data_IF_702014330869
#
_entry.id   IF_702014330869
#
_cell.length_a   1.000
_cell.length_b   1.000
_cell.length_c   1.000
_cell.angle_alpha   90.00
_cell.angle_beta   90.00
_cell.angle_gamma   90.00
#
_symmetry.space_group_name_H-M   'P 1'
#
loop_
_entity.id
_entity.type
_entity.pdbx_description
1 polymer ?
#
# COMPACT_ATOMS: atom_id res chain seq x y z
N UNK A 1 16.25 -34.90 -19.78
CA UNK A 1 15.29 -34.48 -18.96
C UNK A 1 14.18 -33.25 -20.26
N UNK A 2 12.80 -33.55 -20.33
CA UNK A 2 12.62 -32.50 -21.50
C UNK A 2 12.24 -31.43 -20.22
N UNK A 3 12.09 -30.27 -20.95
CA UNK A 3 11.99 -28.68 -20.67
C UNK A 3 10.65 -28.86 -20.09
N UNK A 4 9.68 -29.09 -20.56
CA UNK A 4 8.04 -29.13 -20.21
C UNK A 4 7.95 -30.45 -19.04
N UNK A 5 8.47 -31.34 -18.78
CA UNK A 5 8.53 -32.37 -17.63
C UNK A 5 9.55 -31.71 -16.72
N UNK A 6 10.61 -30.56 -16.38
CA UNK A 6 11.09 -30.08 -15.46
C UNK A 6 10.00 -29.18 -15.01
N UNK A 7 9.87 -28.33 -15.98
CA UNK A 7 8.72 -27.33 -15.32
C UNK A 7 7.12 -27.80 -14.95
N UNK A 8 6.75 -28.46 -15.18
CA UNK A 8 5.91 -29.45 -14.63
C UNK A 8 6.07 -30.10 -13.32
N UNK A 9 7.40 -30.62 -13.08
CA UNK A 9 8.10 -31.07 -12.00
C UNK A 9 8.02 -29.96 -10.86
N UNK A 10 8.98 -28.88 -11.41
CA UNK A 10 8.52 -27.45 -10.30
C UNK A 10 7.35 -27.23 -10.07
N UNK A 11 6.40 -26.86 -10.52
CA UNK A 11 5.13 -26.81 -10.54
C UNK A 11 4.53 -27.81 -8.61
N UNK A 12 4.77 -28.93 -9.78
CA UNK A 12 5.03 -29.65 -8.34
C UNK A 12 5.36 -30.01 -6.81
N UNK A 13 6.31 -29.20 -6.82
CA UNK A 13 7.28 -29.37 -5.86
C UNK A 13 7.12 -27.61 -5.19
N UNK A 14 6.33 -27.24 -5.69
CA UNK A 14 6.00 -26.01 -4.69
C UNK A 14 5.83 -25.88 -3.36
N UNK A 15 6.32 -26.06 -2.41
CA UNK A 15 6.29 -25.82 -0.67
C UNK A 15 5.06 -25.14 -0.50
N UNK A 16 4.30 -25.27 0.49
CA UNK A 16 2.85 -24.60 0.91
C UNK A 16 3.01 -23.17 1.54
N UNK A 17 4.50 -23.09 1.86
CA UNK A 17 4.97 -21.86 1.99
C UNK A 17 5.16 -21.06 0.96
N UNK A 18 5.53 -21.31 0.04
CA UNK A 18 5.90 -20.61 -1.53
C UNK A 18 4.70 -20.15 -2.07
N UNK A 19 3.90 -21.05 -2.30
CA UNK A 19 2.21 -20.30 -2.91
C UNK A 19 1.80 -19.75 -1.67
N UNK A 20 2.01 -19.57 -0.57
CA UNK A 20 1.25 -18.60 0.12
C UNK A 20 1.63 -17.18 0.02
N UNK A 21 3.23 -16.88 -0.46
CA UNK A 21 4.33 -16.13 -0.37
C UNK A 21 3.36 -15.37 -2.27
N UNK A 22 3.61 -16.22 -3.27
CA UNK A 22 3.04 -15.96 -3.89
C UNK A 22 2.07 -15.27 -4.36
N UNK A 23 0.67 -15.66 -3.63
CA UNK A 23 -0.65 -15.77 -3.70
C UNK A 23 -0.79 -14.48 -2.86
N UNK A 24 0.19 -13.99 -2.11
CA UNK A 24 0.39 -12.66 -1.27
C UNK A 24 1.06 -11.72 -2.24
N UNK A 25 1.40 -12.36 -3.04
CA UNK A 25 2.27 -11.57 -4.00
C UNK A 25 1.40 -10.70 -4.88
N UNK A 26 0.67 -11.51 -5.60
CA UNK A 26 -0.32 -11.72 -6.47
C UNK A 26 -1.63 -10.52 -6.09
N UNK A 27 -2.33 -10.80 -4.68
CA UNK A 27 -2.70 -9.96 -4.33
C UNK A 27 -2.57 -8.60 -3.85
N UNK A 28 -1.22 -8.12 -3.75
CA UNK A 28 -0.90 -7.19 -3.50
C UNK A 28 -0.32 -5.99 -4.93
N UNK A 29 -0.56 -6.96 -5.87
CA UNK A 29 -0.11 -6.51 -7.04
C UNK A 29 -1.27 -7.01 -8.23
N UNK A 30 -2.56 -6.82 -7.84
CA UNK A 30 -3.87 -7.08 -8.45
C UNK A 30 -5.05 -6.39 -8.07
N UNK A 31 -5.18 -5.39 -8.81
CA UNK A 31 -6.90 -4.49 -8.29
C UNK A 31 -7.79 -5.31 -7.90
N UNK A 32 -7.60 -6.08 -9.05
CA UNK A 32 -8.66 -7.30 -9.39
C UNK A 32 -8.97 -8.46 -7.88
N UNK A 33 -7.68 -9.05 -7.81
CA UNK A 33 -7.79 -9.43 -6.34
C UNK A 33 -8.50 -8.92 -5.40
N UNK A 34 -7.80 -7.56 -5.33
CA UNK A 34 -8.05 -6.84 -3.91
C UNK A 34 -9.55 -6.47 -3.97
N UNK A 35 -9.87 -6.19 -4.79
CA UNK A 35 -11.79 -5.92 -4.99
C UNK A 35 -12.61 -6.83 -4.63
N UNK A 36 -12.30 -8.31 -4.78
CA UNK A 36 -12.82 -9.83 -4.20
C UNK A 36 -12.57 -9.70 -2.64
N UNK A 37 -11.31 -9.08 -2.20
CA UNK A 37 -11.44 -8.86 -0.48
C UNK A 37 -12.27 -8.23 0.25
N UNK A 38 -13.18 -6.91 -0.66
CA UNK A 38 -14.07 -6.39 -0.32
C UNK A 38 -15.50 -6.69 0.16
N UNK A 39 -15.71 -5.97 1.21
CA UNK A 39 -17.46 -6.79 1.38
C UNK A 39 -18.32 -6.31 -0.14
N UNK A 40 -18.94 -7.02 -0.31
CA UNK A 40 -20.16 -6.63 -1.21
C UNK A 40 -20.49 -5.27 -1.50
N UNK A 41 -21.39 -4.26 -0.59
CA UNK A 41 -21.45 -2.83 -0.73
C UNK A 41 -19.98 -2.26 -1.13
N UNK A 42 -18.99 -2.17 -0.84
CA UNK A 42 -17.76 -1.44 -0.67
C UNK A 42 -17.21 -1.67 -1.75
N UNK A 43 -17.28 -3.36 -2.61
CA UNK A 43 -17.23 -3.41 -3.87
C UNK A 43 -17.76 -2.84 -4.73
N UNK A 44 -18.85 -2.95 -4.98
CA UNK A 44 -19.99 -2.28 -5.94
C UNK A 44 -19.53 -0.87 -6.29
N UNK A 45 -19.31 -0.16 -4.81
CA UNK A 45 -19.03 1.28 -5.08
C UNK A 45 -17.38 1.27 -5.51
N UNK A 46 -16.97 0.50 -5.24
CA UNK A 46 -15.26 0.41 -5.78
C UNK A 46 -15.34 0.29 -7.38
N UNK A 47 -16.14 -0.91 -7.73
CA UNK A 47 -16.00 -1.36 -8.96
C UNK A 47 -16.78 -0.36 -10.14
N UNK A 48 -17.99 0.26 -9.65
CA UNK A 48 -18.99 1.35 -10.43
C UNK A 48 -18.02 2.68 -9.97
N UNK A 49 -17.04 2.89 -9.14
CA UNK A 49 -15.88 3.97 -9.07
C UNK A 49 -15.65 4.62 -10.42
N UNK A 50 -15.14 5.98 -10.40
CA UNK A 50 -14.48 6.83 -11.66
C UNK A 50 -13.30 6.34 -12.01
N UNK A 51 -13.08 5.05 -13.73
CA UNK A 51 -11.48 4.53 -13.57
C UNK A 51 -10.83 6.16 -14.24
N UNK A 52 -10.26 6.58 -12.84
CA UNK A 52 -9.11 7.50 -13.43
C UNK A 52 -7.96 7.39 -12.12
N UNK A 53 -7.09 8.29 -12.81
CA UNK A 53 -5.53 8.56 -12.74
C UNK A 53 -5.43 9.80 -11.17
N UNK A 54 -6.58 10.69 -11.78
CA UNK A 54 -6.74 11.84 -11.64
C UNK A 54 -7.77 11.89 -11.37
N UNK A 55 -8.64 12.59 -10.56
CA UNK A 55 -9.85 13.41 -10.16
C UNK A 55 -10.34 14.60 -11.24
N UNK A 56 -11.11 14.08 -12.01
CA UNK A 56 -11.41 15.52 -13.14
C UNK A 56 -11.55 16.99 -12.29
N UNK A 57 -12.18 16.50 -11.17
CA UNK A 57 -12.28 18.16 -10.31
C UNK A 57 -11.41 18.42 -9.41
N UNK A 58 -10.38 17.79 -9.60
CA UNK A 58 -9.31 17.58 -8.34
C UNK A 58 -8.52 19.30 -8.35
N UNK A 59 -8.55 19.97 -7.27
CA UNK A 59 -7.57 21.23 -7.32
C UNK A 59 -6.69 21.14 -6.46
N UNK A 60 -5.07 21.77 -6.80
CA UNK A 60 -4.32 22.13 -6.10
C UNK A 60 -3.32 20.67 -6.13
N UNK A 61 -2.05 21.01 -5.31
CA UNK A 61 -1.10 19.66 -6.05
C UNK A 61 -1.31 18.22 -5.65
N UNK A 62 -1.45 17.25 -6.28
CA UNK A 62 -2.00 16.20 -6.74
C UNK A 62 -1.58 15.19 -5.47
N UNK A 63 -2.34 14.80 -4.56
CA UNK A 63 -2.18 13.69 -3.30
C UNK A 63 -1.85 14.35 -1.94
N UNK A 64 -0.90 15.47 -2.40
CA UNK A 64 -0.78 16.44 -0.78
C UNK A 64 -1.79 17.71 -0.49
N UNK A 65 -2.74 17.75 -1.38
CA UNK A 65 -4.55 18.19 -0.83
C UNK A 65 -5.71 17.55 -1.04
N UNK A 66 -6.00 17.96 0.36
CA UNK A 66 -7.08 16.90 0.24
C UNK A 66 -8.45 17.48 -0.78
N UNK A 67 -8.43 18.23 -1.32
CA UNK A 67 -9.17 18.13 -3.01
C UNK A 67 -8.24 18.28 -3.79
N UNK A 68 -7.29 17.22 -3.47
CA UNK A 68 -6.86 16.56 -4.95
C UNK A 68 -6.23 15.50 -4.49
N UNK A 69 -7.01 14.52 -3.80
CA UNK A 69 -6.34 13.06 -3.47
C UNK A 69 -6.12 11.86 -4.82
N UNK A 70 -5.88 11.06 -3.85
CA UNK A 70 -5.02 9.70 -4.99
C UNK A 70 -6.18 8.76 -5.17
N UNK A 71 -6.62 8.43 -6.40
CA UNK A 71 -7.98 7.65 -6.90
C UNK A 71 -7.21 6.82 -6.59
N UNK A 72 -7.70 5.82 -5.65
CA UNK A 72 -7.18 4.16 -5.36
C UNK A 72 -8.97 3.20 -5.29
N UNK A 73 -8.38 1.69 -5.18
CA UNK A 73 -9.57 0.68 -5.28
C UNK A 73 -9.99 0.06 -3.36
N UNK A 74 -10.35 1.38 -2.24
CA UNK A 74 -10.06 0.93 -1.20
C UNK A 74 -8.82 0.78 -0.37
N UNK A 75 -9.08 0.70 0.93
CA UNK A 75 -8.36 0.66 1.87
C UNK A 75 -6.88 -0.42 1.27
N UNK A 76 -7.17 -1.71 0.91
CA UNK A 76 -6.16 -2.22 -0.04
C UNK A 76 -5.22 -1.69 -0.70
N UNK A 77 -6.35 -1.06 -1.77
CA UNK A 77 -5.16 0.04 -2.74
C UNK A 77 -4.43 0.89 -1.95
N UNK A 78 -5.09 1.58 -1.33
CA UNK A 78 -4.15 2.92 -0.39
C UNK A 78 -2.74 2.08 0.14
N UNK A 79 -2.80 0.62 0.79
CA UNK A 79 -2.11 0.11 1.57
C UNK A 79 -0.78 -0.25 0.52
N UNK A 80 -1.42 -0.29 -0.63
CA UNK A 80 -0.88 -1.17 -1.68
C UNK A 80 0.18 0.25 -2.86
N UNK A 81 -0.47 1.36 -2.53
CA UNK A 81 0.23 2.33 -3.27
C UNK A 81 1.15 3.05 -2.69
N UNK A 82 0.80 3.71 -1.36
CA UNK A 82 1.61 3.68 -0.01
C UNK A 82 2.71 3.21 -0.29
N UNK A 83 2.88 1.75 0.11
CA UNK A 83 4.04 0.68 -0.03
C UNK A 83 4.68 0.51 -0.86
N UNK A 84 4.61 1.44 -2.57
CA UNK A 84 5.31 1.73 -3.53
C UNK A 84 5.91 3.11 -3.74
N UNK A 85 5.61 3.62 -3.12
CA UNK A 85 6.00 5.14 -2.82
C UNK A 85 7.63 4.90 -2.42
N UNK A 86 8.37 6.24 -3.33
CA UNK A 86 9.76 6.28 -2.52
C UNK A 86 9.69 7.67 -2.79
N UNK A 87 10.72 8.29 -2.43
CA UNK A 87 10.93 9.58 -2.31
C UNK A 87 11.99 10.00 -3.49
N UNK A 88 11.59 10.69 -4.40
CA UNK A 88 12.26 11.22 -5.59
C UNK A 88 13.73 11.61 -5.32
N UNK A 89 13.81 12.62 -4.55
CA UNK A 89 15.47 12.81 -4.56
C UNK A 89 16.39 12.20 -3.77
N UNK A 90 15.71 10.78 -2.68
CA UNK A 90 16.99 9.87 -2.21
C UNK A 90 16.62 8.53 -2.22
N UNK A 91 15.40 8.17 -3.39
CA UNK A 91 14.94 7.07 -2.95
C UNK A 91 14.68 6.61 -2.34
N UNK A 92 14.69 6.94 -0.81
CA UNK A 92 13.99 6.17 0.48
C UNK A 92 12.38 5.93 0.35
N UNK A 93 12.60 4.82 1.32
CA UNK A 93 10.99 4.01 1.47
C UNK A 93 10.57 5.34 2.22
N UNK A 94 8.75 5.08 2.16
CA UNK A 94 8.14 5.84 3.12
C UNK A 94 7.05 4.52 4.20
N UNK A 95 6.90 5.32 5.11
CA UNK A 95 6.22 4.88 6.28
C UNK A 95 5.29 5.32 6.78
N UNK A 96 3.79 4.71 7.06
CA UNK A 96 2.48 4.98 7.44
C UNK A 96 1.91 4.39 8.25
N UNK A 97 0.38 4.96 8.31
CA UNK A 97 -0.44 4.79 9.29
C UNK A 97 -1.96 5.50 8.63
N UNK A 98 -2.91 5.06 8.89
CA UNK A 98 -4.10 6.12 8.54
C UNK A 98 -4.33 7.15 9.56
N UNK A 99 -4.31 8.63 8.89
CA UNK A 99 -4.46 9.40 10.56
C UNK A 99 -5.53 9.60 10.77
N UNK A 100 -6.59 9.94 9.40
CA UNK A 100 -8.19 10.20 10.01
C UNK A 100 -8.82 10.06 8.18
N UNK A 101 -9.79 9.74 8.67
CA UNK A 101 -10.99 10.13 6.85
C UNK A 101 -11.83 11.11 7.80
N UNK A 102 -11.71 12.04 6.38
CA UNK A 102 -12.83 13.34 6.39
C UNK A 102 -13.85 12.92 5.35
N UNK A 103 -15.07 13.08 5.62
CA UNK A 103 -16.18 12.67 4.75
C UNK A 103 -15.64 11.66 3.76
N UNK A 104 -15.42 11.43 2.63
CA UNK A 104 -14.94 10.21 1.69
C UNK A 104 -13.21 10.22 1.55
N UNK A 105 -12.65 11.36 2.10
CA UNK A 105 -11.03 11.37 1.75
C UNK A 105 -10.60 10.89 2.47
N UNK A 106 -9.36 9.99 2.43
CA UNK A 106 -8.72 9.32 3.86
C UNK A 106 -6.98 10.09 4.18
N UNK A 107 -7.09 10.42 4.88
CA UNK A 107 -5.54 11.61 4.85
C UNK A 107 -4.65 10.03 5.84
N UNK A 108 -3.27 10.21 5.41
CA UNK A 108 -2.37 8.98 6.11
C UNK A 108 -1.35 10.12 6.07
N UNK A 109 -0.64 9.77 7.43
CA UNK A 109 0.52 10.33 7.68
C UNK A 109 1.49 9.83 6.81
N UNK A 110 2.08 10.01 6.84
CA UNK A 110 3.48 9.53 6.15
C UNK A 110 4.68 9.77 6.33
N UNK A 111 5.85 9.07 7.26
CA UNK A 111 7.15 9.54 7.22
C UNK A 111 8.71 8.67 6.28
N UNK A 112 9.61 9.34 6.19
CA UNK A 112 10.48 8.24 5.80
C UNK A 112 11.31 7.75 7.12
N UNK A 113 12.61 6.96 7.29
CA UNK A 113 12.80 6.17 8.54
C UNK A 113 13.65 7.25 9.25
N UNK A 114 14.31 8.29 8.78
CA UNK A 114 15.25 9.21 9.69
C UNK A 114 13.81 10.20 10.01
N UNK A 115 12.84 10.20 10.04
CA UNK A 115 11.78 11.63 10.09
C UNK A 115 11.87 12.46 9.72
N UNK A 116 12.98 12.94 9.00
CA UNK A 116 13.57 14.47 8.31
C UNK A 116 12.09 14.47 7.43
N UNK A 117 11.41 14.04 6.94
CA UNK A 117 10.47 13.69 5.98
C UNK A 117 9.02 13.01 7.17
N UNK A 118 8.42 14.38 6.96
CA UNK A 118 6.80 14.40 8.04
C UNK A 118 5.67 15.31 7.18
N UNK A 119 4.93 14.25 6.37
CA UNK A 119 3.51 14.76 5.44
C UNK A 119 2.84 14.45 5.76
N UNK A 120 1.47 14.58 5.11
CA UNK A 120 0.00 13.95 4.82
C UNK A 120 -0.21 14.11 3.52
N UNK A 121 -0.45 12.58 3.05
CA UNK A 121 -0.89 12.00 1.56
C UNK A 121 -2.42 11.69 1.54
N UNK A 122 -3.02 12.37 1.03
CA UNK A 122 -4.78 12.24 0.42
C UNK A 122 -5.36 11.25 -0.39
N UNK A 123 -6.37 10.46 0.11
CA UNK A 123 -6.79 9.48 -1.13
C UNK A 123 -8.11 9.85 -1.02
N UNK A 124 -8.51 8.97 -2.40
CA UNK A 124 -10.09 8.69 -2.57
C UNK A 124 -10.34 7.39 -2.72
N UNK A 125 -11.03 6.45 -1.77
CA UNK A 125 -10.51 5.05 -1.90
C UNK A 125 -12.07 4.74 -2.66
N UNK A 126 -12.57 4.93 -3.42
CA UNK A 126 -14.13 4.20 -4.47
C UNK A 126 -13.37 4.49 -5.73
N UNK A 127 -12.67 3.76 -6.31
CA UNK A 127 -11.72 3.75 -7.65
C UNK A 127 -11.51 2.41 -8.23
N UNK A 128 -11.76 1.90 -8.64
CA UNK A 128 -11.77 0.18 -9.76
C UNK A 128 -10.65 0.07 -9.18
N UNK A 129 -8.98 1.14 -9.15
CA UNK A 129 -7.54 0.46 -9.44
C UNK A 129 -7.15 1.86 -9.03
N UNK A 130 -5.98 1.41 -8.25
CA UNK A 130 -5.25 2.48 -7.85
C UNK A 130 -4.18 3.29 -8.61
N UNK A 131 -4.25 4.86 -8.86
CA UNK A 131 -3.54 5.36 -9.99
C UNK A 131 -2.34 5.34 -10.02
N UNK A 132 -2.01 5.14 -11.12
CA UNK A 132 -0.55 5.31 -11.83
C UNK A 132 0.40 6.15 -11.43
N UNK A 133 -0.62 7.26 -11.25
CA UNK A 133 0.08 8.97 -11.05
C UNK A 133 0.93 8.85 -9.35
N UNK A 134 2.29 9.94 -9.33
CA UNK A 134 2.71 9.29 -7.97
C UNK A 134 2.71 11.55 -7.45
N UNK A 135 2.40 11.64 -6.40
CA UNK A 135 2.42 13.46 -6.20
C UNK A 135 4.11 13.74 -6.27
N UNK A 136 4.07 14.79 -6.03
CA UNK A 136 5.41 16.12 -6.54
C UNK A 136 6.36 15.41 -5.69
N UNK A 137 7.99 15.00 -6.09
CA UNK A 137 8.92 14.52 -4.82
C UNK A 137 8.84 12.92 -4.34
N UNK A 138 7.68 12.31 -5.06
CA UNK A 138 7.71 10.79 -5.40
C UNK A 138 7.56 10.18 -6.26
N UNK A 139 8.29 9.11 -6.59
CA UNK A 139 8.15 7.52 -7.30
C UNK A 139 7.87 6.59 -7.36
N UNK A 140 7.02 5.89 -7.90
CA UNK A 140 6.34 5.10 -7.35
C UNK A 140 7.16 3.10 -8.49
N UNK A 141 6.94 2.74 -7.35
CA UNK A 141 7.57 1.36 -7.67
C UNK A 141 6.62 0.77 -8.40
N UNK A 142 7.12 -0.20 -9.39
CA UNK A 142 6.02 -0.69 -10.04
C UNK A 142 5.57 -1.86 -9.29
N UNK A 143 6.20 -2.39 -7.99
CA UNK A 143 5.27 -3.22 -7.33
C UNK A 143 5.48 -3.68 -6.28
N UNK A 144 4.53 -3.71 -5.50
CA UNK A 144 4.43 -3.62 -3.79
C UNK A 144 5.14 -5.26 -3.56
N UNK A 145 6.39 -4.90 -2.72
CA UNK A 145 7.05 -6.42 -2.74
C UNK A 145 6.53 -6.93 -0.85
N UNK A 146 7.12 -5.83 -0.32
CA UNK A 146 6.51 -5.85 1.38
C UNK A 146 6.05 -4.43 1.88
N UNK A 147 4.49 -4.78 2.74
CA UNK A 147 4.23 -3.69 3.44
C UNK A 147 4.86 -2.62 4.36
N UNK A 148 4.80 -1.16 4.41
CA UNK A 148 5.56 -0.12 4.82
C UNK A 148 4.74 0.49 6.05
N UNK A 149 3.42 -0.01 5.85
CA UNK A 149 2.71 0.80 7.03
C UNK A 149 1.19 0.17 7.11
N UNK A 150 0.11 0.88 7.57
CA UNK A 150 -1.09 0.34 8.21
C UNK A 150 -1.75 1.32 7.74
N UNK A 151 -2.98 1.15 7.54
CA UNK A 151 -4.72 1.72 7.42
C UNK A 151 -5.45 2.08 8.09
N UNK A 152 -5.48 1.46 9.51
CA UNK A 152 -5.71 1.64 10.80
C UNK A 152 -5.23 2.96 11.04
N UNK A 153 -5.76 4.27 11.83
CA UNK A 153 -5.13 4.81 12.80
C UNK A 153 -4.32 4.31 14.13
N UNK A 154 -3.05 4.62 14.65
CA UNK A 154 -2.17 4.36 15.33
C UNK A 154 -1.40 5.42 16.45
N UNK A 155 -2.34 5.60 17.66
CA UNK A 155 -2.25 7.07 18.21
C UNK A 155 -0.57 7.06 18.83
N UNK A 156 0.48 5.87 19.38
CA UNK A 156 1.54 5.92 19.41
C UNK A 156 2.72 5.94 18.07
N UNK A 157 2.05 6.01 16.83
CA UNK A 157 3.02 6.19 15.69
C UNK A 157 4.34 7.24 15.58
N UNK A 158 5.46 6.58 15.04
CA UNK A 158 5.50 5.41 14.33
C UNK A 158 5.87 4.42 15.57
N UNK A 159 6.08 4.52 16.87
CA UNK A 159 5.98 3.77 17.90
C UNK A 159 5.43 2.38 17.24
N UNK A 160 5.86 1.46 17.59
CA UNK A 160 5.21 -0.30 17.33
C UNK A 160 5.05 -0.62 16.07
N UNK A 161 5.29 0.14 14.94
CA UNK A 161 4.58 -0.02 13.63
C UNK A 161 4.95 -1.18 12.91
N UNK A 162 6.65 -1.59 12.85
CA UNK A 162 6.90 -2.83 12.79
C UNK A 162 5.94 -4.17 13.16
N UNK A 163 5.58 -4.35 13.92
CA UNK A 163 5.00 -4.92 15.19
C UNK A 163 3.05 -4.74 14.09
N UNK A 164 2.77 -3.00 14.24
CA UNK A 164 1.41 -3.29 13.45
C UNK A 164 1.46 -3.49 12.57
N UNK A 165 2.78 -3.62 11.29
CA UNK A 165 2.43 -3.97 10.07
C UNK A 165 2.23 -5.56 9.54
N UNK A 166 3.31 -6.02 10.66
CA UNK A 166 3.15 -7.71 11.13
C UNK A 166 1.71 -8.16 11.05
N UNK A 167 1.07 -7.32 11.68
CA UNK A 167 0.00 -7.89 12.25
C UNK A 167 -1.23 -7.91 11.51
N UNK A 168 -1.42 -6.51 10.74
CA UNK A 168 -1.97 -6.48 9.38
C UNK A 168 -1.95 -7.16 8.10
N UNK A 169 -0.53 -7.57 7.56
CA UNK A 169 0.12 -8.38 6.76
C UNK A 169 -0.44 -9.95 7.30
N UNK A 170 -0.73 -10.34 8.41
CA UNK A 170 -0.95 -11.63 8.73
C UNK A 170 -2.66 -11.32 8.47
N UNK A 171 -3.45 -10.52 8.82
CA UNK A 171 -4.73 -10.53 8.80
C UNK A 171 -5.20 -10.90 7.46
N UNK A 172 -4.69 -9.51 6.44
CA UNK A 172 -4.74 -9.51 5.37
C UNK A 172 -4.35 -10.19 3.84
N UNK A 173 -2.96 -10.97 4.36
CA UNK A 173 -2.77 -11.51 3.28
C UNK A 173 -2.33 -13.46 3.60
N UNK A 174 -2.34 -13.62 5.12
CA UNK A 174 -2.68 -15.18 5.91
C UNK A 174 -0.57 -15.19 5.86
N UNK A 175 -0.19 -13.94 6.10
CA UNK A 175 1.52 -14.29 6.15
C UNK A 175 2.29 -12.85 6.97
N UNK A 176 3.10 -13.33 7.99
CA UNK A 176 3.87 -12.21 9.24
C UNK A 176 5.08 -11.75 8.03
N UNK A 177 4.81 -10.76 7.10
CA UNK A 177 5.58 -9.56 6.30
C UNK A 177 5.55 -8.12 6.83
N UNK A 178 6.60 -7.88 6.45
CA UNK A 178 6.93 -6.45 6.50
C UNK A 178 7.99 -5.95 5.91
N UNK A 179 8.49 -4.51 5.76
CA UNK A 179 9.17 -4.16 5.56
C UNK A 179 10.55 -3.85 6.29
N UNK A 180 11.63 -4.50 6.14
CA UNK A 180 12.82 -4.73 7.47
C UNK A 180 13.21 -3.42 8.00
N UNK A 181 12.78 -2.41 6.87
CA UNK A 181 13.60 -1.09 7.69
C UNK A 181 12.87 -0.14 8.68
N UNK A 182 11.67 -0.50 8.46
CA UNK A 182 10.43 -0.16 9.63
C UNK A 182 11.03 -0.63 10.93
N UNK A 183 11.65 -1.58 11.57
CA UNK A 183 12.04 -1.98 12.55
C UNK A 183 13.02 -0.59 13.09
N UNK A 184 14.06 -0.06 12.44
CA UNK A 184 14.97 1.16 12.86
C UNK A 184 13.85 2.20 12.93
N UNK A 185 13.25 2.72 12.29
CA UNK A 185 12.29 3.58 12.46
C UNK A 185 12.15 4.36 13.98
N UNK A 186 12.24 3.46 15.02
CA UNK A 186 11.60 4.23 16.17
C UNK A 186 12.97 4.46 16.85
N UNK A 187 14.32 3.96 16.26
CA UNK A 187 15.60 4.45 16.76
C UNK A 187 16.38 5.20 16.34
N UNK A 188 16.02 5.54 15.06
CA UNK A 188 16.57 6.94 14.33
C UNK A 188 15.72 7.92 15.00
N UNK A 189 14.44 8.29 15.01
CA UNK A 189 13.30 9.29 15.35
C UNK A 189 13.78 9.55 16.97
N UNK A 190 14.27 8.80 17.55
CA UNK A 190 14.60 9.33 18.78
C UNK A 190 15.94 9.91 19.49
N UNK A 191 16.63 10.77 18.15
CA UNK A 191 17.71 11.61 18.42
C UNK A 191 16.90 13.02 17.77
#
# INVERSE_FOLDING_TARGET
>A
MDLWEAFRQSDKNRTRTEQMYDDAFALCNSPALQNETLAPAERTAVENGLPCDRLPEGTGPFGTAATNPIPVNGSFGEWMYLSRLRILATGSKVFFHKWKTDGVVDAFEVINRSGTLRTVLYFSPRHPYASRYCPEGYILEREAVFPRGITTHSSCFPRGLYKEIKKEARRRLGIEVAEEESKYIEAEIKQ
#
